data_IF_899515827255
#
_entry.id   IF_899515827255
#
_cell.length_a   1.000
_cell.length_b   1.000
_cell.length_c   1.000
_cell.angle_alpha   90.00
_cell.angle_beta   90.00
_cell.angle_gamma   90.00
#
_symmetry.space_group_name_H-M   'P 1'
#
loop_
_entity.id
_entity.type
_entity.pdbx_description
1 polymer ?
#
# COMPACT_ATOMS: atom_id res chain seq x y z
N UNK A 1 9.70 -64.32 0.11
CA UNK A 1 10.84 -63.69 -0.19
C UNK A 1 10.31 -62.60 -0.89
N UNK A 2 9.45 -61.69 -0.83
CA UNK A 2 8.47 -60.83 -1.52
C UNK A 2 8.56 -59.19 -1.04
N UNK A 3 9.01 -59.15 0.27
CA UNK A 3 8.34 -58.10 1.29
C UNK A 3 9.21 -56.52 0.71
N UNK A 4 10.60 -56.96 0.59
CA UNK A 4 11.54 -55.98 0.30
C UNK A 4 11.63 -55.05 -1.11
N UNK A 5 11.17 -55.78 -2.05
CA UNK A 5 10.50 -55.10 -3.31
C UNK A 5 9.78 -54.14 -3.53
N UNK A 6 8.50 -54.64 -2.68
CA UNK A 6 7.13 -53.86 -2.77
C UNK A 6 7.53 -52.12 -1.99
N UNK A 7 8.41 -52.80 -0.76
CA UNK A 7 8.69 -51.53 0.21
C UNK A 7 9.56 -50.20 -0.57
N UNK A 8 10.24 -51.06 -1.26
CA UNK A 8 11.34 -49.98 -2.27
C UNK A 8 10.27 -49.22 -3.03
N UNK A 9 9.29 -49.71 -4.08
CA UNK A 9 8.87 -48.96 -4.58
C UNK A 9 7.93 -47.86 -3.89
N UNK A 10 7.28 -47.90 -2.65
CA UNK A 10 6.74 -47.20 -1.88
C UNK A 10 7.87 -46.31 -1.62
N UNK A 11 8.35 -46.34 -1.23
CA UNK A 11 9.32 -45.42 -0.74
C UNK A 11 10.33 -44.33 -2.02
N UNK A 12 10.10 -45.16 -3.06
CA UNK A 12 10.84 -43.95 -3.95
C UNK A 12 9.71 -43.57 -4.54
N UNK A 13 8.44 -43.97 -5.13
CA UNK A 13 7.28 -43.32 -5.52
C UNK A 13 6.93 -42.17 -4.43
N UNK A 14 6.80 -42.58 -3.20
CA UNK A 14 6.69 -40.94 -2.17
C UNK A 14 7.15 -40.04 -2.04
N UNK A 15 8.87 -40.81 -2.03
CA UNK A 15 9.95 -39.31 -2.56
C UNK A 15 9.68 -38.88 -3.85
N UNK A 16 9.71 -39.35 -4.65
CA UNK A 16 9.40 -38.76 -6.21
C UNK A 16 7.86 -37.84 -5.84
N UNK A 17 6.90 -38.04 -5.31
CA UNK A 17 5.47 -37.37 -5.22
C UNK A 17 5.94 -35.94 -4.03
N UNK A 18 6.66 -36.20 -2.91
CA UNK A 18 6.94 -35.07 -2.77
C UNK A 18 8.18 -34.03 -3.61
N UNK A 19 9.01 -34.80 -3.89
CA UNK A 19 9.78 -33.59 -4.71
C UNK A 19 8.86 -33.11 -5.78
N UNK A 20 7.85 -33.97 -7.02
CA UNK A 20 7.30 -33.38 -7.45
C UNK A 20 6.56 -31.91 -7.00
N UNK A 21 5.85 -32.33 -5.51
CA UNK A 21 5.42 -31.60 -4.83
C UNK A 21 6.16 -29.96 -4.68
N UNK A 22 6.93 -30.63 -4.20
CA UNK A 22 8.17 -29.59 -4.06
C UNK A 22 8.43 -28.18 -5.40
N UNK A 23 8.24 -29.02 -6.43
CA UNK A 23 8.39 -28.70 -7.74
C UNK A 23 7.46 -27.38 -8.61
N UNK A 24 6.54 -27.93 -7.96
CA UNK A 24 4.80 -27.37 -8.08
C UNK A 24 5.33 -26.04 -7.03
N UNK A 25 5.54 -26.02 -6.08
CA UNK A 25 5.25 -25.67 -5.13
C UNK A 25 6.41 -24.35 -5.17
N UNK A 26 7.49 -24.57 -5.80
CA UNK A 26 8.95 -23.55 -6.23
C UNK A 26 8.05 -22.82 -7.78
N UNK A 27 7.40 -23.24 -8.46
CA UNK A 27 7.13 -22.59 -9.35
C UNK A 27 5.99 -21.72 -8.99
N UNK A 28 5.11 -22.45 -8.17
CA UNK A 28 4.21 -21.22 -7.69
C UNK A 28 4.06 -20.05 -7.02
N UNK A 29 5.62 -20.41 -5.88
CA UNK A 29 6.10 -19.41 -5.59
C UNK A 29 6.86 -18.42 -6.73
N UNK A 30 7.84 -18.69 -7.72
CA UNK A 30 8.55 -17.87 -8.75
C UNK A 30 7.52 -17.38 -9.05
N UNK A 31 5.92 -17.58 -10.13
CA UNK A 31 4.92 -16.84 -10.32
C UNK A 31 4.46 -16.19 -9.53
N UNK A 32 4.16 -16.12 -7.99
CA UNK A 32 3.64 -15.30 -7.18
C UNK A 32 4.52 -13.99 -6.95
N UNK A 33 6.08 -14.34 -6.84
CA UNK A 33 7.01 -12.99 -6.63
C UNK A 33 7.19 -12.27 -7.96
N UNK A 34 6.63 -12.94 -9.08
CA UNK A 34 6.54 -12.50 -10.66
C UNK A 34 5.65 -11.23 -10.42
N UNK A 35 4.65 -11.99 -10.24
CA UNK A 35 3.18 -10.71 -9.47
C UNK A 35 3.44 -9.65 -8.64
N UNK A 36 3.70 -10.07 -7.53
CA UNK A 36 4.18 -9.38 -5.86
C UNK A 36 5.27 -8.20 -6.93
N UNK A 37 6.36 -8.63 -7.52
CA UNK A 37 6.90 -7.57 -8.06
C UNK A 37 6.29 -6.43 -9.16
N UNK A 38 5.21 -6.80 -10.06
CA UNK A 38 4.59 -5.88 -10.93
C UNK A 38 4.03 -5.39 -9.93
N UNK A 39 2.98 -5.83 -9.17
CA UNK A 39 2.39 -4.76 -8.23
C UNK A 39 3.08 -3.66 -7.81
N UNK A 40 4.36 -3.93 -6.81
CA UNK A 40 5.03 -3.20 -6.05
C UNK A 40 5.88 -2.27 -7.19
N UNK A 41 6.11 -2.80 -8.28
CA UNK A 41 6.35 -1.65 -9.17
C UNK A 41 5.24 -0.18 -9.70
N UNK A 42 4.05 -0.83 -10.05
CA UNK A 42 2.75 -0.53 -9.93
C UNK A 42 2.74 1.09 -9.15
N UNK A 43 2.63 0.68 -7.62
CA UNK A 43 2.39 1.27 -6.49
C UNK A 43 3.76 2.10 -5.94
N UNK A 44 5.07 1.79 -5.96
CA UNK A 44 6.51 2.34 -6.30
C UNK A 44 6.10 3.28 -7.31
N UNK A 45 5.31 3.44 -8.19
CA UNK A 45 5.34 4.52 -10.04
C UNK A 45 4.15 5.35 -9.16
N UNK A 46 2.79 4.93 -8.63
CA UNK A 46 2.05 5.30 -8.33
C UNK A 46 2.34 6.68 -7.40
N UNK A 47 3.01 6.31 -5.99
CA UNK A 47 3.70 6.83 -4.85
C UNK A 47 5.26 8.05 -5.36
N UNK A 48 5.77 7.43 -5.88
CA UNK A 48 6.27 8.40 -7.05
C UNK A 48 5.87 9.28 -7.69
N UNK A 49 5.26 9.35 -8.24
CA UNK A 49 4.00 9.92 -9.35
C UNK A 49 3.57 11.13 -8.14
N UNK A 50 3.04 10.56 -7.39
CA UNK A 50 2.05 11.55 -5.86
C UNK A 50 3.40 12.59 -5.00
N UNK A 51 4.38 11.36 -4.90
CA UNK A 51 5.42 12.77 -4.61
C UNK A 51 5.69 13.79 -4.90
N UNK A 52 5.89 13.09 -6.63
CA UNK A 52 6.79 14.43 -7.79
C UNK A 52 5.52 15.64 -7.44
N UNK A 53 4.47 15.22 -8.00
CA UNK A 53 3.45 15.84 -7.56
C UNK A 53 3.10 16.90 -6.89
N UNK A 54 3.16 16.39 -5.26
CA UNK A 54 2.99 16.93 -4.52
C UNK A 54 4.73 17.67 -4.36
N UNK A 55 5.45 17.74 -4.58
CA UNK A 55 7.13 18.44 -4.70
C UNK A 55 6.84 19.70 -5.27
N UNK A 56 6.18 19.69 -7.06
CA UNK A 56 6.38 20.90 -8.18
C UNK A 56 4.75 21.55 -7.70
N UNK A 57 3.76 21.06 -6.97
CA UNK A 57 2.74 21.59 -6.82
C UNK A 57 3.10 23.21 -5.92
N UNK A 58 2.48 23.85 -6.64
CA UNK A 58 2.33 25.36 -6.01
C UNK A 58 1.25 25.19 -4.96
N UNK A 59 2.63 25.81 -4.15
CA UNK A 59 1.92 25.71 -2.50
C UNK A 59 0.83 26.30 -2.10
N UNK A 60 0.15 27.11 -3.00
CA UNK A 60 -1.21 28.09 -3.12
C UNK A 60 -2.55 27.27 -3.11
N UNK A 61 -2.51 25.91 -2.82
CA UNK A 61 -3.65 25.43 -2.35
C UNK A 61 -3.42 24.63 -0.74
N UNK A 62 -2.86 25.13 -0.37
CA UNK A 62 -3.40 24.68 1.28
C UNK A 62 -4.94 24.28 1.23
N UNK A 63 -5.33 23.40 1.78
CA UNK A 63 -6.56 22.80 1.61
C UNK A 63 -6.81 23.50 3.16
N UNK A 64 -8.39 23.38 3.46
CA UNK A 64 -8.52 24.41 4.63
C UNK A 64 -8.31 23.35 5.60
N UNK A 65 -7.04 24.03 6.38
CA UNK A 65 -6.98 22.92 7.85
C UNK A 65 -7.49 22.70 8.65
N UNK A 66 -8.23 21.56 8.92
CA UNK A 66 -8.77 21.06 9.49
C UNK A 66 -9.16 21.68 10.87
N UNK A 67 -8.89 22.93 11.56
CA UNK A 67 -9.14 23.23 12.65
C UNK A 67 -9.64 25.00 12.86
N UNK A 68 -10.16 25.39 13.52
CA UNK A 68 -10.55 26.94 13.34
C UNK A 68 -9.62 27.99 12.86
N UNK A 69 -10.12 28.24 11.52
CA UNK A 69 -9.61 29.20 10.97
C UNK A 69 -9.83 30.61 11.68
N UNK A 70 -9.06 30.75 12.09
CA UNK A 70 -8.66 32.56 12.70
C UNK A 70 -8.34 33.16 11.33
N UNK A 71 -9.52 33.70 10.67
CA UNK A 71 -9.26 34.18 9.50
C UNK A 71 -9.34 35.94 9.98
N UNK A 72 -8.06 36.57 9.86
CA UNK A 72 -8.00 37.99 10.08
C UNK A 72 -9.24 38.79 9.23
N UNK A 73 -9.73 39.59 10.03
CA UNK A 73 -11.64 40.62 9.66
C UNK A 73 -10.63 41.49 8.67
N UNK A 74 -9.65 41.72 8.32
CA UNK A 74 -9.53 42.71 7.24
C UNK A 74 -8.74 42.28 6.20
N UNK A 75 -8.69 41.00 5.45
CA UNK A 75 -8.25 40.11 4.82
C UNK A 75 -9.69 39.23 4.13
N UNK A 76 -10.75 39.51 4.50
CA UNK A 76 -11.94 38.79 4.62
C UNK A 76 -12.66 39.32 3.43
N UNK A 77 -12.85 38.82 2.09
CA UNK A 77 -13.55 39.22 0.87
C UNK A 77 -14.98 39.96 1.45
N UNK A 78 -15.29 41.16 0.22
CA UNK A 78 -16.10 41.85 0.37
C UNK A 78 -17.52 40.84 0.76
N UNK A 79 -18.06 41.37 1.90
CA UNK A 79 -19.46 40.27 2.26
C UNK A 79 -19.36 39.32 3.14
N UNK A 80 -17.93 39.00 3.80
CA UNK A 80 -17.93 38.25 4.91
C UNK A 80 -18.41 39.04 6.07
N UNK A 81 -18.57 38.43 7.41
CA UNK A 81 -19.15 38.88 8.56
C UNK A 81 -18.74 38.06 9.58
N UNK A 82 -17.37 38.31 9.78
CA UNK A 82 -16.99 37.67 11.09
C UNK A 82 -17.44 38.21 12.76
N UNK A 83 -17.81 36.64 13.01
CA UNK A 83 -18.39 36.74 14.67
C UNK A 83 -17.34 36.57 15.83
N UNK A 84 -17.08 37.88 15.91
CA UNK A 84 -16.39 38.71 17.18
C UNK A 84 -17.45 37.87 18.40
N UNK A 85 -16.66 36.64 18.80
CA UNK A 85 -17.39 36.22 20.43
C UNK A 85 -17.02 37.44 21.33
N UNK A 86 -17.96 37.98 21.55
CA UNK A 86 -17.70 39.10 22.70
C UNK A 86 -17.66 38.55 24.20
N UNK A 87 -16.12 38.33 24.73
CA UNK A 87 -15.71 37.84 26.04
C UNK A 87 -15.52 39.08 26.73
N UNK A 88 -17.06 39.15 27.50
CA UNK A 88 -17.31 40.36 28.13
C UNK A 88 -16.46 39.87 29.70
N UNK A 89 -15.19 40.89 29.79
CA UNK A 89 -14.26 40.91 30.57
C UNK A 89 -14.84 40.95 31.74
N UNK A 90 -14.97 40.47 32.75
CA UNK A 90 -15.57 40.54 34.89
C UNK A 90 -14.69 41.76 34.98
#
# INVERSE_FOLDING_TARGET
MTANAVDFGSAALSAFLRAAGLVVLAIGAALAFIFAFAAAAIVGLMVTGAAIAMRFWPRRRRAPAAGPEVLEARRTPTGWVVETVASRKS
#
